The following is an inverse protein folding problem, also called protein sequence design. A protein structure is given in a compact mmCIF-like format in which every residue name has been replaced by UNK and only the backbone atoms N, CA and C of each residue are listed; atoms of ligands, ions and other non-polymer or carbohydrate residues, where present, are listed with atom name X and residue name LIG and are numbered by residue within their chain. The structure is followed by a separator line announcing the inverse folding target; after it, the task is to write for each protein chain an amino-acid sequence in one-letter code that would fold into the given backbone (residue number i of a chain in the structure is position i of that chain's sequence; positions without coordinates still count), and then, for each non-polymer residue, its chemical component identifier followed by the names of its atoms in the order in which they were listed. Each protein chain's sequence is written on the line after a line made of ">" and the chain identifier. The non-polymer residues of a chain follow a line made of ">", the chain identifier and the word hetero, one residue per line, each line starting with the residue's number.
data_IF_569101483265
#
_entry.id   IF_569101483265
#
_cell.length_a   1.000
_cell.length_b   1.000
_cell.length_c   1.000
_cell.angle_alpha   90.00
_cell.angle_beta   90.00
_cell.angle_gamma   90.00
#
_symmetry.space_group_name_H-M   'P 1'
#
loop_
_entity.id
_entity.type
_entity.pdbx_description
1 polymer ?
#
# COMPACT_ATOMS: atom_id res chain seq x y z
N UNK A 1 85.23 -28.99 90.62
CA UNK A 1 84.68 -29.31 89.55
C UNK A 1 83.19 -29.69 89.33
N UNK A 2 82.88 -28.82 88.99
CA UNK A 2 80.87 -29.09 89.01
C UNK A 2 80.46 -28.68 86.97
N UNK A 3 79.70 -29.51 86.82
CA UNK A 3 79.52 -29.28 85.40
C UNK A 3 78.55 -28.14 85.14
N UNK A 4 78.92 -27.69 83.81
CA UNK A 4 77.87 -26.53 83.66
C UNK A 4 77.32 -27.39 82.23
N UNK A 5 75.04 -27.23 82.87
CA UNK A 5 74.27 -27.35 81.87
C UNK A 5 74.03 -27.33 81.15
N UNK A 6 73.49 -27.64 79.53
CA UNK A 6 73.62 -27.10 78.48
C UNK A 6 71.88 -26.99 78.31
N UNK A 7 71.13 -25.75 78.29
CA UNK A 7 70.14 -25.05 77.84
C UNK A 7 69.33 -26.05 76.29
N UNK A 8 67.92 -26.75 76.19
CA UNK A 8 67.82 -26.58 75.32
C UNK A 8 67.21 -25.92 74.25
N UNK A 9 67.40 -25.64 73.13
CA UNK A 9 66.27 -24.91 71.81
C UNK A 9 65.10 -24.83 71.47
N UNK A 10 64.72 -24.12 72.19
CA UNK A 10 63.15 -24.22 71.89
C UNK A 10 62.85 -23.46 70.71
N UNK A 11 62.15 -24.81 69.85
CA UNK A 11 61.53 -24.55 68.59
C UNK A 11 60.78 -23.61 68.52
N UNK A 12 60.83 -22.43 67.85
CA UNK A 12 60.11 -21.42 67.84
C UNK A 12 58.91 -21.70 66.81
N UNK A 13 57.56 -22.36 67.47
CA UNK A 13 56.24 -22.43 66.92
C UNK A 13 55.44 -21.01 66.34
N UNK A 14 56.36 -19.73 66.51
CA UNK A 14 55.12 -18.43 66.74
C UNK A 14 55.20 -17.83 65.00
N UNK A 15 56.46 -18.16 64.15
CA UNK A 15 56.47 -18.37 62.78
C UNK A 15 55.27 -19.13 62.04
N UNK A 16 55.06 -20.19 62.14
CA UNK A 16 53.81 -20.84 61.38
C UNK A 16 52.45 -20.85 61.62
N UNK A 17 52.33 -20.09 62.63
CA UNK A 17 50.81 -19.66 63.24
C UNK A 17 50.94 -18.00 62.33
N UNK A 18 52.06 -17.17 62.13
CA UNK A 18 52.13 -15.92 61.40
C UNK A 18 52.10 -16.23 60.19
N UNK A 19 52.22 -16.59 59.44
CA UNK A 19 52.46 -17.68 57.65
C UNK A 19 50.91 -17.98 57.72
N UNK A 20 50.80 -18.90 58.24
CA UNK A 20 49.40 -19.26 58.28
C UNK A 20 48.06 -18.00 58.21
N UNK A 21 48.58 -17.30 59.52
CA UNK A 21 47.60 -16.06 59.42
C UNK A 21 47.36 -15.32 58.34
N UNK A 22 48.51 -14.56 57.55
CA UNK A 22 48.98 -14.18 56.43
C UNK A 22 48.09 -15.23 55.21
N UNK A 23 48.54 -15.99 55.03
CA UNK A 23 47.80 -16.75 54.08
C UNK A 23 46.19 -16.80 53.92
N UNK A 24 45.85 -16.55 55.10
CA UNK A 24 44.34 -16.75 55.42
C UNK A 24 43.58 -15.06 55.21
N UNK A 25 44.48 -14.26 55.54
CA UNK A 25 44.28 -12.94 55.08
C UNK A 25 44.21 -12.45 53.69
N UNK A 26 45.44 -12.80 52.82
CA UNK A 26 45.71 -12.69 51.91
C UNK A 26 44.34 -13.89 50.55
N UNK A 27 44.16 -15.06 51.20
CA UNK A 27 42.60 -15.49 50.62
C UNK A 27 41.79 -14.89 50.60
N UNK A 28 41.15 -14.95 52.14
CA UNK A 28 40.03 -13.30 52.27
C UNK A 28 40.35 -12.50 51.44
N UNK A 29 41.48 -11.66 51.27
CA UNK A 29 41.18 -10.82 50.60
C UNK A 29 41.32 -10.91 48.75
N UNK A 30 41.58 -11.71 48.57
CA UNK A 30 41.07 -12.66 46.58
C UNK A 30 39.71 -12.68 46.95
N UNK A 31 39.06 -13.50 47.78
CA UNK A 31 37.75 -13.48 47.54
C UNK A 31 37.02 -12.52 47.57
N UNK A 32 37.04 -11.67 47.95
CA UNK A 32 36.55 -10.56 48.75
C UNK A 32 36.49 -8.99 47.75
N UNK A 33 37.63 -9.11 47.00
CA UNK A 33 37.98 -8.44 45.56
C UNK A 33 37.41 -9.08 44.49
N UNK A 34 37.29 -10.35 44.24
CA UNK A 34 36.13 -11.20 43.60
C UNK A 34 35.08 -10.89 43.36
N UNK A 35 34.37 -11.07 44.74
CA UNK A 35 32.92 -10.95 44.81
C UNK A 35 32.52 -9.48 44.65
N UNK A 36 33.14 -8.12 45.01
CA UNK A 36 33.38 -6.91 44.73
C UNK A 36 33.43 -6.80 42.82
N UNK A 37 34.33 -7.38 42.49
CA UNK A 37 34.52 -7.40 40.98
C UNK A 37 33.09 -7.73 40.15
N UNK A 38 32.57 -9.06 40.95
CA UNK A 38 31.40 -9.79 40.14
C UNK A 38 30.17 -8.73 40.20
N UNK A 39 29.43 -8.21 41.73
CA UNK A 39 28.80 -7.10 42.04
C UNK A 39 28.63 -6.17 40.87
N UNK A 40 29.79 -5.44 40.64
CA UNK A 40 29.76 -4.38 39.86
C UNK A 40 29.45 -4.94 38.36
N UNK A 41 29.79 -5.54 37.97
CA UNK A 41 29.67 -6.76 36.55
C UNK A 41 28.32 -6.78 36.50
N UNK A 42 27.86 -7.46 37.23
CA UNK A 42 26.21 -7.69 37.51
C UNK A 42 25.21 -6.41 37.39
N UNK A 43 25.89 -5.47 38.51
CA UNK A 43 24.99 -3.95 38.31
C UNK A 43 25.18 -3.38 36.42
N UNK A 44 26.39 -3.51 36.07
CA UNK A 44 26.27 -3.11 34.70
C UNK A 44 25.73 -3.58 34.15
N UNK A 45 25.40 -5.31 33.44
CA UNK A 45 25.05 -5.70 33.08
C UNK A 45 23.22 -5.61 33.02
N UNK A 46 22.72 -5.52 34.64
CA UNK A 46 21.33 -5.03 34.59
C UNK A 46 21.42 -3.67 34.53
N UNK A 47 21.91 -2.96 34.41
CA UNK A 47 21.75 -1.47 33.40
C UNK A 47 21.68 -1.43 32.20
N UNK A 48 22.77 -2.27 31.66
CA UNK A 48 22.33 -2.20 29.99
C UNK A 48 21.29 -3.13 29.49
N UNK A 49 20.98 -3.86 30.11
CA UNK A 49 19.68 -4.70 30.11
C UNK A 49 18.18 -3.87 29.96
N UNK A 50 18.57 -2.82 30.80
CA UNK A 50 16.98 -2.35 31.75
C UNK A 50 17.38 -0.78 30.18
N UNK A 51 18.25 -0.57 30.02
CA UNK A 51 18.09 0.55 28.87
C UNK A 51 18.11 0.06 27.52
N UNK A 52 18.64 -1.12 27.07
CA UNK A 52 18.50 -2.11 26.12
C UNK A 52 16.56 -2.09 26.03
N UNK A 53 15.83 -2.16 26.98
CA UNK A 53 14.60 -2.93 27.19
C UNK A 53 13.97 -1.64 26.60
N UNK A 54 14.25 -0.27 27.53
CA UNK A 54 13.59 1.16 27.03
C UNK A 54 13.61 1.65 25.57
N UNK A 55 15.02 1.52 25.10
CA UNK A 55 15.59 1.69 24.08
C UNK A 55 14.86 1.07 22.96
N UNK A 56 14.40 -0.60 23.20
CA UNK A 56 13.46 -1.17 22.25
C UNK A 56 11.72 -1.38 22.84
N UNK A 57 11.31 -0.31 23.50
CA UNK A 57 9.82 -0.11 23.65
C UNK A 57 9.65 1.39 23.07
N UNK A 58 10.46 1.81 22.95
CA UNK A 58 10.78 3.29 22.04
C UNK A 58 10.65 2.95 20.37
N UNK A 59 11.56 2.04 20.08
CA UNK A 59 11.60 1.61 18.84
C UNK A 59 10.05 1.17 18.54
N UNK A 60 9.18 0.22 19.04
CA UNK A 60 8.37 -0.71 19.41
C UNK A 60 7.10 0.97 18.94
N UNK A 61 6.92 1.14 19.95
CA UNK A 61 6.25 2.72 19.98
C UNK A 61 6.18 3.57 18.41
N UNK A 62 7.48 3.60 17.71
CA UNK A 62 7.93 4.09 16.50
C UNK A 62 6.59 3.52 15.54
N UNK A 63 6.72 2.46 15.23
CA UNK A 63 6.27 1.73 14.65
C UNK A 63 4.76 1.32 14.98
N UNK A 64 4.23 1.30 15.99
CA UNK A 64 2.76 1.54 16.60
C UNK A 64 2.48 3.00 15.92
N UNK A 65 3.68 3.90 15.86
CA UNK A 65 3.15 5.00 15.40
C UNK A 65 3.00 5.14 13.79
N UNK A 66 3.90 4.38 13.24
CA UNK A 66 4.36 3.84 11.67
C UNK A 66 2.88 3.37 11.01
N UNK A 67 2.37 2.59 11.91
CA UNK A 67 1.04 1.35 11.54
C UNK A 67 -0.61 2.72 11.15
N UNK A 68 -0.36 3.85 12.66
CA UNK A 68 -1.58 4.67 12.51
C UNK A 68 -1.27 5.65 11.64
N UNK A 69 0.08 6.09 11.11
CA UNK A 69 0.46 6.99 10.25
C UNK A 69 -0.23 6.57 8.64
N UNK A 70 0.34 5.57 8.63
CA UNK A 70 0.34 4.10 7.31
C UNK A 70 -1.64 3.83 7.15
N UNK A 71 -2.24 3.92 8.20
CA UNK A 71 -3.67 4.01 7.73
C UNK A 71 -4.46 5.42 7.16
N UNK A 72 -3.60 6.26 7.42
CA UNK A 72 -4.86 7.23 6.94
C UNK A 72 -3.72 8.09 6.06
N UNK A 73 -2.49 7.85 5.86
CA UNK A 73 -1.39 8.32 4.72
C UNK A 73 -1.15 7.17 3.66
N UNK A 74 -1.20 8.49 2.63
CA UNK A 74 -0.54 7.34 1.33
C UNK A 74 1.38 7.44 1.59
N UNK A 75 2.31 6.51 1.09
CA UNK A 75 3.58 6.88 1.45
C UNK A 75 4.00 6.25 0.21
N UNK A 76 4.98 6.95 -0.53
CA UNK A 76 5.32 6.64 -2.11
C UNK A 76 6.96 6.83 -2.11
N UNK A 77 7.90 5.97 -2.77
CA UNK A 77 9.29 6.08 -2.53
C UNK A 77 9.59 7.75 -2.85
N UNK A 78 10.49 8.33 -2.09
CA UNK A 78 10.81 9.37 -2.15
C UNK A 78 9.73 10.89 -1.82
N UNK A 79 9.19 10.30 -0.62
CA UNK A 79 8.05 11.11 0.14
C UNK A 79 9.35 10.82 1.23
N UNK A 80 9.05 12.59 2.17
CA UNK A 80 9.73 12.35 3.68
C UNK A 80 8.82 11.48 4.10
N UNK A 81 9.88 10.77 5.29
CA UNK A 81 9.21 9.76 6.22
C UNK A 81 8.52 10.75 7.43
N UNK A 82 7.38 10.18 8.27
CA UNK A 82 7.17 10.91 9.28
C UNK A 82 7.44 10.86 10.78
N UNK A 83 8.09 11.68 11.29
CA UNK A 83 8.71 11.75 12.44
C UNK A 83 7.59 11.50 13.64
N UNK A 84 7.91 10.91 14.35
CA UNK A 84 7.24 9.74 16.04
C UNK A 84 7.66 10.86 16.79
N UNK A 85 6.49 11.37 17.53
CA UNK A 85 6.90 12.31 19.04
C UNK A 85 8.01 11.97 19.99
N UNK A 86 8.89 12.34 20.46
CA UNK A 86 9.52 11.58 21.79
C UNK A 86 8.98 10.46 23.07
N UNK A 87 9.95 9.75 22.68
CA UNK A 87 8.92 8.55 23.96
C UNK A 87 9.94 9.54 25.55
N UNK A 88 9.09 9.13 26.52
CA UNK A 88 10.10 9.40 27.66
C UNK A 88 9.54 8.32 28.75
N UNK A 89 10.71 7.54 29.11
CA UNK A 89 11.03 6.13 29.73
C UNK A 89 10.76 6.96 31.08
N UNK A 90 10.33 5.45 31.88
CA UNK A 90 10.47 5.39 33.68
C UNK A 90 11.66 6.11 33.84
N UNK A 91 12.88 5.80 33.76
CA UNK A 91 14.03 6.35 33.90
C UNK A 91 14.13 7.80 33.81
N UNK A 92 13.61 8.64 32.78
CA UNK A 92 13.42 9.97 32.49
C UNK A 92 14.41 9.88 31.27
N UNK A 93 14.77 8.96 30.57
CA UNK A 93 15.64 8.72 29.24
C UNK A 93 14.51 9.10 27.90
N UNK A 94 15.19 10.20 27.09
CA UNK A 94 13.96 10.44 26.37
C UNK A 94 14.68 10.24 24.98
N UNK A 95 13.79 9.06 24.30
CA UNK A 95 14.61 8.46 23.15
C UNK A 95 13.70 9.41 21.72
N UNK A 96 14.43 9.35 20.72
CA UNK A 96 13.88 10.18 19.51
C UNK A 96 13.84 8.75 18.92
N UNK A 97 12.75 9.06 17.77
CA UNK A 97 12.54 7.56 16.68
C UNK A 97 13.17 8.49 15.73
N UNK A 98 13.44 7.41 14.81
CA UNK A 98 13.67 7.85 13.00
C UNK A 98 12.58 6.76 12.20
N UNK A 99 11.79 6.93 11.45
CA UNK A 99 11.34 6.03 10.50
C UNK A 99 12.13 6.20 9.39
N UNK A 100 12.20 5.11 8.90
CA UNK A 100 12.57 4.76 6.86
C UNK A 100 11.73 4.09 6.49
N UNK A 101 10.90 4.17 5.66
CA UNK A 101 10.41 3.16 5.00
C UNK A 101 10.51 2.54 3.54
N UNK A 102 9.98 1.49 3.14
CA UNK A 102 10.54 1.07 1.85
C UNK A 102 9.23 0.34 1.59
N UNK A 103 8.95 0.32 -0.28
CA UNK A 103 8.15 -0.58 -0.93
C UNK A 103 8.35 -1.80 -1.15
N UNK A 104 7.70 -2.77 -0.61
CA UNK A 104 8.02 -4.17 -0.49
C UNK A 104 6.48 -4.46 -1.67
N UNK A 105 6.67 -5.71 -2.21
CA UNK A 105 5.33 -6.47 -2.91
C UNK A 105 4.12 -6.84 -2.18
N UNK A 106 4.87 -6.75 -1.19
CA UNK A 106 3.31 -7.28 -0.15
C UNK A 106 2.55 -5.75 0.74
N UNK A 107 3.05 -4.25 0.55
CA UNK A 107 3.01 -3.46 1.21
C UNK A 107 3.80 -2.83 1.70
N UNK A 108 3.91 -1.81 2.69
CA UNK A 108 4.93 -0.68 3.09
C UNK A 108 6.15 -1.44 4.56
N UNK A 109 7.33 -1.67 4.19
CA UNK A 109 7.65 -1.95 5.47
C UNK A 109 8.15 -0.33 6.11
N UNK A 110 8.29 -0.16 7.27
CA UNK A 110 9.10 0.54 8.12
C UNK A 110 9.75 -0.02 9.00
N UNK A 111 11.17 0.93 9.02
CA UNK A 111 12.32 0.38 10.61
C UNK A 111 12.04 1.78 11.40
N UNK A 112 11.80 1.31 12.18
CA UNK A 112 12.21 2.54 13.55
C UNK A 112 13.75 2.24 14.37
N UNK A 113 14.13 3.81 14.29
CA UNK A 113 15.39 3.48 15.29
C UNK A 113 15.55 4.48 16.20
N UNK A 114 15.29 3.65 17.79
CA UNK A 114 15.10 4.97 18.74
C UNK A 114 16.37 5.04 18.97
N UNK A 115 16.43 5.87 19.58
CA UNK A 115 18.08 6.80 20.10
C UNK A 115 18.13 7.40 21.67
N UNK A 116 18.78 7.44 22.25
CA UNK A 116 18.39 8.29 23.34
C UNK A 116 19.29 9.71 23.40
N UNK A 117 18.81 10.48 23.88
CA UNK A 117 19.22 11.78 23.11
C UNK A 117 20.25 12.01 24.05
N UNK A 118 20.31 11.92 25.20
CA UNK A 118 21.89 12.27 26.25
C UNK A 118 22.80 11.12 25.78
N UNK A 119 22.45 9.97 25.13
CA UNK A 119 23.82 8.44 25.13
C UNK A 119 23.26 8.02 24.15
N UNK A 120 23.84 8.76 22.96
CA UNK A 120 23.21 8.04 21.42
C UNK A 120 23.78 6.94 21.11
N UNK A 121 25.02 6.63 22.10
CA UNK A 121 25.25 4.63 22.00
C UNK A 121 23.94 4.37 22.35
N UNK A 122 23.46 4.40 22.80
CA UNK A 122 21.52 3.81 23.26
C UNK A 122 20.74 3.87 22.81
N UNK A 123 20.83 2.59 21.34
CA UNK A 123 19.82 2.75 20.25
C UNK A 123 19.27 0.95 20.33
N UNK A 124 18.22 1.06 19.93
CA UNK A 124 17.28 0.09 19.44
C UNK A 124 16.79 0.52 18.17
N UNK A 125 16.76 -0.74 17.11
CA UNK A 125 15.94 -1.44 15.94
C UNK A 125 14.58 -1.96 15.66
N UNK A 126 13.51 -1.44 15.45
CA UNK A 126 13.02 -2.37 14.91
C UNK A 126 12.37 -2.41 13.28
N UNK A 127 12.08 -3.17 12.95
CA UNK A 127 11.16 -2.96 11.81
C UNK A 127 9.85 -4.52 11.22
N UNK A 128 8.99 -3.65 10.91
CA UNK A 128 7.69 -4.76 10.03
C UNK A 128 7.12 -3.92 9.08
N UNK A 129 6.34 -4.41 8.34
CA UNK A 129 5.78 -4.52 7.34
C UNK A 129 4.17 -4.38 7.30
N UNK A 130 3.84 -3.36 6.68
CA UNK A 130 2.06 -3.00 6.74
C UNK A 130 1.49 -3.62 5.77
N UNK A 131 0.45 -3.95 5.38
CA UNK A 131 -0.67 -3.89 4.40
C UNK A 131 -1.23 -3.04 4.00
N UNK A 132 -1.31 -1.78 3.33
CA UNK A 132 -2.78 -0.85 3.31
C UNK A 132 -3.77 -1.25 2.36
N UNK A 133 -5.22 -0.82 3.44
CA UNK A 133 -6.31 -1.59 3.05
C UNK A 133 -6.90 -0.27 2.24
N UNK A 134 -7.73 -0.19 1.16
CA UNK A 134 -8.36 0.77 0.50
C UNK A 134 -9.87 0.41 -0.54
N UNK A 135 -9.56 0.66 -1.48
CA UNK A 135 -10.62 0.45 -2.72
C UNK A 135 -10.88 -1.02 -3.06
N UNK A 136 -9.60 -1.07 -3.45
CA UNK A 136 -9.25 -2.93 -3.61
C UNK A 136 -9.20 -3.76 -2.47
N UNK A 137 -9.42 -4.83 -2.60
CA UNK A 137 -8.94 -5.81 -1.54
C UNK A 137 -6.99 -6.26 -1.87
N UNK A 138 -6.34 -5.90 -0.90
CA UNK A 138 -5.16 -6.01 -0.51
C UNK A 138 -4.22 -7.15 -0.53
N UNK A 139 -4.94 -8.54 -1.16
CA UNK A 139 -4.58 -9.48 -1.69
C UNK A 139 -3.57 -9.31 -2.72
N UNK A 140 -2.72 -10.36 -3.11
CA UNK A 140 -1.59 -10.50 -4.22
C UNK A 140 -2.27 -11.14 -5.46
N UNK A 141 -3.47 -11.53 -5.47
CA UNK A 141 -4.24 -12.45 -6.00
C UNK A 141 -5.47 -11.03 -6.73
N UNK A 142 -5.63 -10.29 -6.18
CA UNK A 142 -6.37 -8.72 -6.73
C UNK A 142 -5.89 -8.23 -7.70
N UNK A 143 -6.30 -7.95 -8.93
CA UNK A 143 -5.71 -7.25 -9.79
C UNK A 143 -6.80 -6.56 -10.30
N UNK A 144 -6.24 -5.62 -11.76
CA UNK A 144 -7.09 -4.98 -12.31
C UNK A 144 -8.26 -5.49 -13.00
N UNK A 145 -9.31 -4.91 -12.83
CA UNK A 145 -10.59 -5.52 -14.14
C UNK A 145 -10.10 -5.70 -15.45
N UNK A 146 -10.85 -6.30 -15.82
CA UNK A 146 -10.65 -6.72 -17.78
C UNK A 146 -11.56 -5.04 -18.35
N UNK A 147 -10.86 -4.76 -19.45
CA UNK A 147 -11.40 -3.46 -20.10
C UNK A 147 -13.07 -3.43 -20.14
N UNK A 148 -13.99 -4.48 -20.70
CA UNK A 148 -15.50 -4.28 -19.68
C UNK A 148 -15.92 -5.26 -18.57
N UNK A 149 -16.65 -4.64 -18.11
CA UNK A 149 -16.93 -5.63 -16.86
C UNK A 149 -18.46 -4.84 -16.86
N UNK A 150 -19.66 -5.77 -16.91
CA UNK A 150 -20.95 -5.67 -16.68
C UNK A 150 -21.70 -6.68 -16.12
N UNK A 151 -22.49 -5.97 -15.21
CA UNK A 151 -23.71 -7.18 -14.22
C UNK A 151 -24.58 -7.71 -15.27
N UNK A 152 -24.71 -7.21 -16.20
CA UNK A 152 -25.58 -8.18 -17.19
C UNK A 152 -25.00 -8.08 -18.32
N UNK A 153 -25.52 -8.27 -19.77
CA UNK A 153 -25.18 -8.11 -20.60
C UNK A 153 -24.85 -6.87 -22.20
N UNK A 154 -23.56 -7.06 -22.87
CA UNK A 154 -23.72 -5.78 -23.99
C UNK A 154 -24.36 -6.00 -24.98
N UNK A 155 -24.82 -4.94 -25.75
CA UNK A 155 -25.20 -4.87 -26.89
C UNK A 155 -24.46 -5.52 -27.80
N UNK A 156 -25.10 -5.77 -28.93
CA UNK A 156 -23.89 -6.21 -30.29
C UNK A 156 -23.36 -4.65 -30.77
N UNK A 157 -21.65 -4.56 -30.73
CA UNK A 157 -21.42 -3.64 -31.85
C UNK A 157 -21.29 -3.82 -33.04
N UNK A 158 -22.25 -2.73 -33.21
CA UNK A 158 -22.57 -2.32 -34.80
C UNK A 158 -21.57 -1.17 -35.42
N UNK A 159 -20.96 -0.31 -34.60
CA UNK A 159 -19.56 0.07 -35.01
C UNK A 159 -18.44 -0.34 -35.12
N UNK A 160 -17.58 0.33 -35.70
CA UNK A 160 -15.97 -0.13 -35.19
C UNK A 160 -15.42 0.65 -34.18
N UNK A 161 -15.25 -0.46 -32.89
CA UNK A 161 -14.69 -0.19 -31.82
C UNK A 161 -13.13 -0.95 -31.55
N UNK A 162 -11.68 -0.83 -30.98
CA UNK A 162 -11.15 -1.26 -30.94
C UNK A 162 -11.15 -1.83 -29.48
N UNK A 163 -10.14 -3.18 -28.62
CA UNK A 163 -10.12 -3.42 -27.55
C UNK A 163 -8.74 -3.84 -27.29
N UNK A 164 -7.65 -3.36 -26.60
CA UNK A 164 -6.77 -3.39 -26.21
C UNK A 164 -6.45 -4.58 -25.21
N UNK A 165 -5.50 -5.68 -25.33
CA UNK A 165 -5.13 -6.69 -24.19
C UNK A 165 -4.26 -6.95 -24.03
N UNK A 166 -3.73 -7.03 -22.24
CA UNK A 166 -2.33 -7.47 -22.06
C UNK A 166 -2.50 -8.77 -21.78
N UNK A 167 -2.76 -8.81 -20.52
CA UNK A 167 -2.74 -10.13 -20.23
C UNK A 167 -4.02 -10.47 -19.10
N UNK A 168 -4.96 -9.98 -18.90
CA UNK A 168 -6.25 -9.96 -18.51
C UNK A 168 -7.09 -10.93 -19.90
N UNK A 169 -8.58 -10.92 -19.35
CA UNK A 169 -9.15 -11.40 -20.29
C UNK A 169 -10.37 -10.14 -20.83
N UNK A 170 -10.71 -10.50 -22.15
CA UNK A 170 -11.29 -9.02 -22.80
C UNK A 170 -12.88 -8.47 -21.88
N UNK A 171 -12.92 -9.10 -21.70
CA UNK A 171 -14.65 -8.87 -20.74
C UNK A 171 -14.91 -9.57 -20.00
N UNK A 172 -15.76 -9.27 -18.89
CA UNK A 172 -16.28 -9.70 -17.94
C UNK A 172 -17.68 -9.60 -17.81
N UNK A 173 -18.64 -10.77 -17.02
CA UNK A 173 -20.22 -10.42 -16.81
C UNK A 173 -20.55 -10.95 -15.95
N UNK A 174 -21.46 -10.61 -14.81
CA UNK A 174 -22.76 -10.97 -14.07
C UNK A 174 -23.09 -12.18 -14.25
N UNK A 175 -23.45 -12.61 -15.77
CA UNK A 175 -24.63 -12.68 -16.31
C UNK A 175 -23.70 -14.31 -17.11
N UNK A 176 -23.86 -14.77 -17.93
CA UNK A 176 -23.51 -16.13 -18.69
C UNK A 176 -22.66 -15.81 -20.01
N UNK A 177 -21.49 -15.93 -19.57
CA UNK A 177 -20.23 -15.55 -20.52
C UNK A 177 -19.88 -16.29 -21.62
N UNK A 178 -21.36 -16.13 -22.61
CA UNK A 178 -21.49 -16.67 -24.17
C UNK A 178 -21.40 -15.52 -24.70
N UNK A 179 -21.15 -15.42 -26.30
CA UNK A 179 -21.99 -14.88 -27.35
C UNK A 179 -23.27 -14.20 -27.43
N UNK A 180 -23.81 -15.03 -26.92
CA UNK A 180 -25.50 -14.36 -27.11
C UNK A 180 -25.52 -13.15 -25.80
N UNK A 181 -24.89 -13.17 -24.72
CA UNK A 181 -24.53 -12.16 -23.70
C UNK A 181 -23.60 -11.06 -23.81
N UNK A 182 -22.55 -11.89 -24.42
CA UNK A 182 -21.27 -10.56 -24.57
C UNK A 182 -20.87 -10.88 -26.58
N UNK A 183 -21.41 -10.63 -27.49
CA UNK A 183 -20.79 -10.71 -28.81
C UNK A 183 -19.81 -9.75 -28.71
N UNK A 184 -19.73 -10.08 -29.43
CA UNK A 184 -18.43 -9.07 -30.17
C UNK A 184 -18.30 -8.17 -30.86
N UNK A 185 -19.20 -8.62 -32.16
CA UNK A 185 -19.93 -7.67 -33.19
C UNK A 185 -18.60 -7.37 -33.78
N UNK A 186 -18.70 -5.72 -34.42
CA UNK A 186 -17.77 -5.00 -34.74
C UNK A 186 -16.47 -4.27 -33.93
N UNK A 187 -16.31 -5.17 -32.60
CA UNK A 187 -15.16 -4.77 -31.90
C UNK A 187 -13.72 -5.88 -32.52
N UNK A 188 -12.66 -4.79 -32.74
CA UNK A 188 -11.60 -5.67 -33.19
C UNK A 188 -10.88 -5.65 -31.80
N UNK A 189 -10.25 -6.49 -31.63
CA UNK A 189 -9.74 -6.89 -30.48
C UNK A 189 -7.94 -7.25 -30.56
N UNK A 190 -6.97 -6.44 -30.20
CA UNK A 190 -5.65 -6.41 -30.23
C UNK A 190 -4.86 -6.61 -28.86
N UNK A 191 -3.38 -7.45 -28.87
CA UNK A 191 -3.06 -7.51 -27.92
C UNK A 191 -2.39 -6.21 -27.70
N UNK A 192 -2.12 -6.05 -26.40
CA UNK A 192 -1.16 -4.82 -26.22
C UNK A 192 0.01 -5.40 -25.61
N UNK A 193 1.74 -4.76 -26.03
CA UNK A 193 2.61 -4.97 -25.09
C UNK A 193 3.11 -3.43 -24.91
N UNK A 194 3.10 -3.05 -24.13
CA UNK A 194 3.23 -1.70 -23.18
C UNK A 194 5.13 -2.19 -22.91
N UNK A 195 5.72 -2.11 -23.98
CA UNK A 195 7.07 -2.20 -23.52
C UNK A 195 8.00 -0.93 -23.18
N UNK A 196 7.13 -0.31 -23.05
CA UNK A 196 8.02 0.92 -22.07
C UNK A 196 7.58 1.33 -20.72
N UNK A 197 6.36 0.50 -20.07
CA UNK A 197 5.99 0.53 -18.75
C UNK A 197 5.33 1.93 -18.16
N UNK A 198 4.93 2.72 -20.01
CA UNK A 198 4.21 3.88 -19.80
C UNK A 198 2.93 4.32 -19.54
N UNK A 199 1.96 2.59 -19.54
CA UNK A 199 0.81 2.81 -19.78
C UNK A 199 -0.01 3.29 -20.54
N UNK A 200 0.62 3.88 -21.69
CA UNK A 200 0.06 4.45 -23.09
C UNK A 200 -0.09 3.63 -24.11
N UNK A 201 -0.81 3.57 -24.79
CA UNK A 201 -0.86 2.76 -26.23
C UNK A 201 -0.24 3.47 -27.45
N UNK A 202 1.29 3.14 -27.64
CA UNK A 202 2.00 3.41 -28.20
C UNK A 202 1.77 2.61 -29.99
N UNK A 203 1.88 3.81 -31.30
CA UNK A 203 1.86 3.37 -32.48
C UNK A 203 3.02 1.37 -32.63
N UNK A 204 3.67 1.57 -31.94
CA UNK A 204 4.65 1.04 -32.06
C UNK A 204 4.24 -0.62 -30.68
N UNK A 205 3.66 -0.79 -29.96
CA UNK A 205 2.84 -1.57 -28.75
C UNK A 205 1.93 -2.36 -29.16
N UNK A 206 1.19 -1.99 -30.50
CA UNK A 206 -0.15 -2.62 -30.97
C UNK A 206 0.41 -4.05 -31.60
N UNK A 207 -0.06 -4.97 -30.79
CA UNK A 207 0.23 -6.29 -31.39
C UNK A 207 -0.54 -6.94 -32.21
N UNK A 208 -0.47 -8.83 -32.18
CA UNK A 208 -1.71 -9.17 -33.44
C UNK A 208 -3.06 -9.03 -33.10
N UNK A 209 -3.82 -9.67 -33.53
CA UNK A 209 -5.17 -9.39 -33.23
C UNK A 209 -5.47 -10.82 -32.21
N UNK A 210 -5.97 -10.71 -30.96
CA UNK A 210 -6.37 -11.28 -29.52
C UNK A 210 -7.44 -12.32 -29.81
N UNK A 211 -8.21 -13.14 -29.03
CA UNK A 211 -9.37 -13.44 -28.46
C UNK A 211 -10.00 -12.47 -27.62
N UNK A 212 -11.48 -12.33 -27.70
CA UNK A 212 -12.65 -12.02 -27.19
C UNK A 212 -13.22 -12.63 -26.01
N UNK A 213 -11.71 -12.77 -25.09
CA UNK A 213 -11.78 -13.59 -23.81
C UNK A 213 -13.15 -13.68 -23.31
N UNK A 214 -14.15 -14.22 -22.64
CA UNK A 214 -15.24 -13.48 -22.25
C UNK A 214 -15.08 -14.61 -20.42
N UNK A 215 -15.23 -13.82 -19.49
CA UNK A 215 -15.24 -14.35 -18.53
C UNK A 215 -16.91 -14.14 -17.54
N UNK A 216 -17.54 -15.37 -16.45
CA UNK A 216 -18.22 -14.78 -15.66
C UNK A 216 -17.76 -14.75 -14.51
N UNK A 217 -18.03 -13.57 -13.19
CA UNK A 217 -17.84 -13.50 -12.09
C UNK A 217 -18.76 -14.22 -11.39
N UNK A 218 -19.63 -14.97 -11.67
CA UNK A 218 -20.77 -15.64 -10.90
C UNK A 218 -21.97 -14.78 -10.75
N UNK A 219 -23.59 -15.11 -10.92
CA UNK A 219 -24.68 -14.74 -11.47
C UNK A 219 -24.55 -13.56 -10.27
N UNK A 220 -25.38 -12.10 -10.62
CA UNK A 220 -25.37 -11.05 -9.72
C UNK A 220 -27.42 -11.24 -9.36
N UNK A 221 -27.29 -11.82 -8.20
CA UNK A 221 -28.98 -11.83 -7.94
C UNK A 221 -29.14 -10.38 -7.23
N UNK A 222 -27.99 -9.54 -6.74
CA UNK A 222 -28.37 -7.99 -5.93
C UNK A 222 -27.89 -6.52 -7.01
N UNK A 223 -28.35 -5.90 -6.02
CA UNK A 223 -28.14 -4.57 -6.36
C UNK A 223 -26.09 -4.49 -6.07
N UNK A 224 -26.23 -3.88 -6.92
CA UNK A 224 -24.35 -3.11 -6.73
C UNK A 224 -23.28 -5.07 -6.69
N UNK A 225 -23.84 -5.43 -7.51
CA UNK A 225 -22.82 -6.85 -7.75
C UNK A 225 -21.96 -6.49 -8.33
N UNK A 226 -21.62 -5.26 -9.64
CA UNK A 226 -20.12 -5.30 -10.19
C UNK A 226 -19.63 -4.61 -9.32
N UNK A 227 -19.71 -3.84 -8.41
CA UNK A 227 -19.10 -2.91 -7.56
C UNK A 227 -18.57 -3.95 -6.43
N UNK A 228 -19.29 -4.69 -5.56
CA UNK A 228 -19.18 -5.47 -4.49
C UNK A 228 -18.50 -6.75 -5.35
N UNK A 229 -18.40 -6.93 -6.22
CA UNK A 229 -17.22 -7.98 -6.87
C UNK A 229 -15.93 -7.57 -6.91
N UNK A 230 -15.70 -6.29 -7.49
CA UNK A 230 -14.56 -5.86 -7.92
C UNK A 230 -13.73 -5.25 -6.49
N UNK A 231 -14.27 -4.24 -5.41
CA UNK A 231 -14.00 -3.35 -4.64
C UNK A 231 -14.46 -3.86 -3.36
N UNK A 232 -13.35 -3.50 -2.61
CA UNK A 232 -13.67 -3.89 -1.21
C UNK A 232 -14.07 -3.05 -0.22
N UNK A 233 -14.32 -1.64 -0.65
CA UNK A 233 -14.92 -0.48 -0.43
C UNK A 233 -16.01 -0.18 -0.68
N UNK A 234 -17.07 0.19 -0.08
CA UNK A 234 -18.64 -0.05 -0.24
C UNK A 234 -18.64 1.50 -1.22
N UNK A 235 -19.70 0.95 -2.20
CA UNK A 235 -20.01 2.53 -2.89
C UNK A 235 -20.66 3.52 -1.78
N UNK A 236 -21.12 3.58 -0.91
CA UNK A 236 -21.45 4.85 -0.10
C UNK A 236 -20.38 5.25 0.49
N UNK A 237 -19.25 4.65 1.03
CA UNK A 237 -17.39 5.15 1.42
C UNK A 237 -17.19 5.88 0.05
N UNK A 238 -17.38 5.11 -0.77
CA UNK A 238 -16.42 5.28 -1.94
C UNK A 238 -17.06 7.27 -2.53
N UNK A 239 -18.16 7.46 -2.47
CA UNK A 239 -19.11 8.93 -2.59
C UNK A 239 -18.92 9.61 -1.61
N UNK A 240 -18.74 9.39 -0.57
CA UNK A 240 -18.82 10.05 0.58
C UNK A 240 -17.38 10.55 0.63
N UNK A 241 -16.35 9.73 0.26
CA UNK A 241 -14.69 10.34 0.11
C UNK A 241 -14.30 11.12 -0.81
N UNK A 242 -15.35 10.70 -1.96
CA UNK A 242 -15.16 11.59 -3.15
C UNK A 242 -15.83 13.02 -2.73
N UNK A 243 -16.97 12.86 -1.85
CA UNK A 243 -17.62 14.39 -1.51
C UNK A 243 -16.66 15.00 -0.45
N UNK A 244 -16.28 14.62 0.52
CA UNK A 244 -15.39 15.00 1.43
C UNK A 244 -14.11 15.44 0.83
N UNK A 245 -13.89 15.24 -0.45
CA UNK A 245 -12.37 16.42 -1.06
C UNK A 245 -12.87 16.79 -2.04
N UNK A 246 -13.73 17.22 -2.05
CA UNK A 246 -14.52 18.10 -3.11
C UNK A 246 -14.38 17.49 -4.69
N UNK A 247 -14.41 16.24 -4.75
CA UNK A 247 -14.25 15.56 -6.12
C UNK A 247 -15.94 15.38 -6.57
N UNK A 248 -16.24 16.10 -6.77
CA UNK A 248 -18.12 16.35 -6.65
C UNK A 248 -17.74 17.58 -8.53
N UNK A 249 -18.35 16.75 -9.40
CA UNK A 249 -18.22 17.46 -11.02
C UNK A 249 -19.61 17.51 -11.92
N UNK A 250 -19.88 18.36 -12.58
CA UNK A 250 -21.03 18.91 -13.05
C UNK A 250 -20.24 19.17 -14.64
N UNK A 251 -19.66 19.84 -14.55
CA UNK A 251 -19.40 21.11 -15.69
C UNK A 251 -18.03 21.59 -15.79
N UNK A 252 -16.96 20.71 -14.90
CA UNK A 252 -15.85 21.43 -14.45
C UNK A 252 -14.61 20.38 -14.08
N UNK A 253 -15.00 19.44 -15.10
CA UNK A 253 -13.98 18.19 -14.70
C UNK A 253 -12.62 18.21 -14.82
N UNK A 254 -11.41 18.28 -13.69
CA UNK A 254 -10.18 18.55 -13.88
C UNK A 254 -9.64 17.48 -14.60
N UNK A 255 -8.58 18.28 -15.63
CA UNK A 255 -7.63 17.12 -15.92
C UNK A 255 -6.86 16.78 -15.63
N UNK A 256 -6.29 15.43 -15.95
CA UNK A 256 -5.14 15.14 -14.81
C UNK A 256 -5.79 14.83 -14.01
N UNK A 257 -4.63 14.14 -12.51
CA UNK A 257 -5.04 14.44 -11.70
C UNK A 257 -5.37 15.33 -10.44
N UNK A 258 -6.91 15.31 -9.53
CA UNK A 258 -6.52 15.94 -8.61
C UNK A 258 -5.81 15.35 -7.96
N UNK A 259 -5.63 16.15 -6.68
CA UNK A 259 -4.82 15.34 -5.48
C UNK A 259 -6.32 14.56 -4.88
N UNK A 260 -5.14 13.44 -3.74
CA UNK A 260 -5.45 12.39 -3.38
C UNK A 260 -7.34 12.67 -2.45
N UNK A 261 -8.16 11.52 -2.67
CA UNK A 261 -8.34 10.25 -3.68
C UNK A 261 -8.84 10.35 -4.53
N UNK A 262 -7.99 9.34 -5.74
CA UNK A 262 -8.41 9.34 -6.90
C UNK A 262 -9.85 8.80 -6.81
N UNK A 263 -10.64 9.51 -6.52
CA UNK A 263 -12.32 9.10 -6.41
C UNK A 263 -13.31 10.56 -7.26
N UNK A 264 -14.11 10.21 -8.46
CA UNK A 264 -14.37 11.69 -8.81
C UNK A 264 -15.86 10.89 -8.45
N UNK A 265 -16.38 11.87 -8.35
CA UNK A 265 -18.15 11.55 -8.62
C UNK A 265 -18.91 12.70 -9.59
N UNK A 266 -19.19 12.02 -10.71
CA UNK A 266 -19.75 12.84 -12.09
C UNK A 266 -21.79 13.02 -11.92
N UNK A 267 -21.73 14.13 -11.51
CA UNK A 267 -23.20 14.44 -11.63
C UNK A 267 -23.83 15.21 -12.88
N UNK A 268 -23.49 14.34 -13.74
CA UNK A 268 -24.26 15.30 -14.87
C UNK A 268 -24.66 13.83 -15.86
N UNK A 269 -26.01 14.86 -16.18
CA UNK A 269 -26.98 14.18 -16.90
C UNK A 269 -26.85 13.95 -18.73
N UNK A 270 -25.81 14.77 -19.29
CA UNK A 270 -25.58 14.87 -20.77
C UNK A 270 -24.27 14.49 -21.03
N UNK A 271 -23.96 14.59 -22.28
CA UNK A 271 -22.44 14.24 -22.37
C UNK A 271 -21.63 14.79 -22.27
N UNK A 272 -20.38 14.61 -21.97
CA UNK A 272 -19.11 14.82 -21.33
C UNK A 272 -18.56 15.52 -22.80
N UNK A 273 -18.19 16.64 -23.19
CA UNK A 273 -17.40 16.94 -24.11
C UNK A 273 -15.76 17.68 -23.67
N UNK A 274 -15.21 17.53 -24.34
CA UNK A 274 -13.45 18.01 -24.38
C UNK A 274 -14.06 19.58 -23.66
N UNK A 275 -14.95 20.22 -23.63
CA UNK A 275 -15.03 21.59 -23.18
C UNK A 275 -15.57 21.31 -21.66
N UNK A 276 -16.12 20.62 -21.04
CA UNK A 276 -16.38 20.27 -20.04
C UNK A 276 -14.54 20.19 -19.18
N UNK A 277 -14.07 19.71 -19.68
CA UNK A 277 -12.69 19.64 -19.05
C UNK A 277 -11.60 20.98 -18.82
N UNK A 278 -11.34 20.65 -17.55
CA UNK A 278 -10.88 22.39 -17.41
C UNK A 278 -9.23 21.69 -16.47
N UNK A 279 -8.71 23.32 -17.17
CA UNK A 279 -7.25 23.39 -16.49
C UNK A 279 -6.08 22.98 -17.80
N UNK A 280 -5.37 22.80 -17.57
CA UNK A 280 -3.86 22.43 -18.73
C UNK A 280 -2.90 21.55 -17.97
N UNK A 281 -2.96 20.56 -18.85
CA UNK A 281 -2.01 19.16 -18.73
C UNK A 281 -1.59 18.60 -19.95
N UNK A 282 -0.63 19.40 -19.91
CA UNK A 282 0.52 19.21 -21.08
C UNK A 282 1.60 18.42 -20.71
N UNK A 283 1.78 17.10 -20.32
CA UNK A 283 2.64 16.07 -20.16
C UNK A 283 2.50 15.30 -19.20
N UNK A 284 3.48 14.31 -18.99
CA UNK A 284 3.00 13.04 -18.37
C UNK A 284 1.65 11.87 -18.88
N UNK A 285 1.55 11.56 -20.24
CA UNK A 285 0.81 11.34 -20.98
C UNK A 285 -0.96 11.46 -21.02
N UNK A 286 -1.22 12.13 -20.36
CA UNK A 286 -2.13 12.76 -20.72
C UNK A 286 -2.14 14.49 -21.31
N UNK A 287 -3.11 14.56 -21.89
CA UNK A 287 -3.40 16.42 -22.89
C UNK A 287 -4.49 17.25 -21.98
N UNK A 288 -4.51 18.14 -22.61
CA UNK A 288 -5.96 19.22 -22.00
C UNK A 288 -7.09 18.32 -21.45
N UNK A 289 -7.70 17.21 -22.56
CA UNK A 289 -8.65 16.36 -22.70
C UNK A 289 -8.22 14.92 -21.97
N UNK A 290 -7.68 15.07 -21.14
CA UNK A 290 -7.41 13.34 -20.55
C UNK A 290 -7.76 13.30 -18.73
N UNK A 291 -8.57 12.49 -18.64
CA UNK A 291 -9.04 12.48 -16.93
C UNK A 291 -8.47 11.37 -16.14
N UNK A 292 -7.56 11.82 -15.24
CA UNK A 292 -6.49 10.96 -14.53
C UNK A 292 -5.33 11.03 -15.31
N UNK A 293 -4.67 10.15 -14.79
CA UNK A 293 -2.81 9.93 -15.72
C UNK A 293 -2.45 8.70 -15.67
N UNK A 294 -1.30 8.39 -16.28
CA UNK A 294 -0.96 6.68 -16.55
C UNK A 294 -0.15 6.52 -15.00
N UNK A 295 0.20 7.15 -14.49
CA UNK A 295 0.92 7.40 -12.78
C UNK A 295 0.05 7.88 -11.90
N UNK A 296 -1.35 8.09 -12.28
CA UNK A 296 -2.45 8.65 -11.08
C UNK A 296 -3.78 8.13 -11.62
N UNK A 297 -4.17 7.17 -12.06
CA UNK A 297 -5.71 6.60 -12.58
C UNK A 297 -6.30 7.30 -11.53
N UNK A 298 -8.14 6.95 -11.73
CA UNK A 298 -8.90 7.81 -10.96
C UNK A 298 -10.05 6.88 -11.42
N UNK A 299 -10.49 6.65 -10.18
CA UNK A 299 -12.22 5.75 -10.13
C UNK A 299 -13.24 6.79 -10.19
N UNK A 300 -14.14 7.44 -11.70
CA UNK A 300 -15.02 8.30 -12.08
C UNK A 300 -16.32 7.16 -11.70
N UNK A 301 -17.14 7.50 -10.54
CA UNK A 301 -18.54 7.15 -10.15
C UNK A 301 -19.54 8.15 -10.83
N UNK A 302 -19.96 7.50 -11.97
CA UNK A 302 -21.37 8.18 -11.92
C UNK A 302 -22.45 7.68 -11.27
N UNK A 303 -23.46 8.09 -10.22
CA UNK A 303 -24.58 7.69 -9.36
C UNK A 303 -25.30 7.58 -10.48
N UNK A 304 -26.46 7.24 -10.25
CA UNK A 304 -27.66 6.46 -10.55
C UNK A 304 -28.72 7.30 -10.88
N UNK A 305 -28.88 8.63 -10.41
CA UNK A 305 -28.96 9.94 -10.69
C UNK A 305 -28.51 10.78 -12.02
N UNK A 306 -27.16 10.57 -12.31
CA UNK A 306 -26.62 10.90 -13.54
C UNK A 306 -27.26 9.97 -15.14
N UNK A 307 -27.82 9.12 -14.41
CA UNK A 307 -28.06 7.88 -15.84
C UNK A 307 -26.37 7.16 -16.41
N UNK A 308 -26.85 7.61 -17.70
CA UNK A 308 -25.45 7.12 -18.60
C UNK A 308 -24.82 7.90 -19.28
N UNK A 309 -24.30 9.21 -18.99
CA UNK A 309 -23.80 10.74 -19.60
C UNK A 309 -22.64 9.59 -20.59
N UNK A 310 -22.80 9.83 -21.98
CA UNK A 310 -21.69 9.44 -22.87
C UNK A 310 -20.54 10.57 -22.83
N UNK A 311 -19.23 9.65 -23.03
CA UNK A 311 -18.08 10.36 -23.44
C UNK A 311 -17.59 10.83 -24.84
N UNK A 312 -17.74 12.05 -25.30
CA UNK A 312 -17.42 12.05 -26.74
C UNK A 312 -16.06 11.53 -27.11
N UNK A 313 -15.88 11.52 -28.28
CA UNK A 313 -14.66 11.28 -29.28
C UNK A 313 -13.37 12.61 -28.32
N UNK A 314 -12.04 11.90 -28.65
CA UNK A 314 -10.97 13.15 -27.93
C UNK A 314 -11.03 12.94 -26.50
N UNK A 315 -11.97 12.58 -25.94
CA UNK A 315 -11.02 12.48 -24.01
C UNK A 315 -10.98 10.89 -23.64
N UNK A 316 -9.33 11.09 -23.16
CA UNK A 316 -8.57 10.13 -22.52
C UNK A 316 -8.87 10.22 -21.16
N UNK A 317 -9.20 8.74 -20.69
CA UNK A 317 -9.78 8.33 -19.09
C UNK A 317 -8.33 7.37 -18.68
N UNK A 318 -7.75 7.72 -17.74
CA UNK A 318 -6.69 6.36 -17.11
C UNK A 318 -7.45 6.05 -16.13
N UNK A 319 -7.96 5.29 -15.64
CA UNK A 319 -8.49 4.51 -14.84
C UNK A 319 -9.96 3.50 -14.80
N UNK A 320 -10.79 3.60 -14.04
CA UNK A 320 -11.77 3.09 -14.05
C UNK A 320 -13.40 4.39 -14.52
N UNK A 321 -13.96 3.60 -14.78
CA UNK A 321 -15.49 4.28 -14.81
C UNK A 321 -16.20 3.69 -14.31
N UNK A 322 -17.26 3.98 -13.25
CA UNK A 322 -18.31 2.88 -12.75
C UNK A 322 -19.80 3.90 -13.13
N UNK A 323 -20.92 2.83 -13.57
CA UNK A 323 -22.13 3.27 -13.43
C UNK A 323 -22.88 2.86 -13.03
N UNK A 324 -23.37 3.54 -11.73
CA UNK A 324 -24.26 2.64 -11.00
C UNK A 324 -25.60 2.82 -11.15
N UNK A 325 -25.79 3.19 -12.52
CA UNK A 325 -27.15 2.53 -13.22
C UNK A 325 -27.26 1.42 -13.78
N UNK A 326 -28.62 0.46 -13.04
CA UNK A 326 -28.86 -0.86 -13.59
C UNK A 326 -29.08 -0.29 -14.82
N UNK A 327 -29.93 0.20 -15.56
CA UNK A 327 -30.84 0.23 -16.64
C UNK A 327 -30.80 1.54 -17.48
N UNK A 328 -29.78 2.81 -17.14
CA UNK A 328 -29.70 3.58 -17.73
C UNK A 328 -28.93 3.42 -19.30
N UNK A 329 -27.57 2.89 -19.01
CA UNK A 329 -26.72 2.36 -19.99
C UNK A 329 -26.62 1.19 -20.81
N UNK A 330 -28.09 0.62 -20.37
CA UNK A 330 -28.55 -0.66 -21.44
C UNK A 330 -28.72 -0.51 -23.00
N UNK A 331 -28.90 1.09 -23.42
CA UNK A 331 -29.13 1.68 -24.61
C UNK A 331 -28.70 2.95 -25.19
N UNK A 332 -27.49 3.24 -24.24
CA UNK A 332 -26.66 4.30 -24.54
C UNK A 332 -25.50 3.82 -24.99
N UNK A 333 -25.10 2.99 -24.10
CA UNK A 333 -23.68 2.38 -24.55
C UNK A 333 -22.79 3.32 -23.85
N UNK A 334 -21.53 2.92 -24.53
CA UNK A 334 -20.10 3.18 -23.90
C UNK A 334 -19.91 4.92 -25.26
N UNK A 335 -19.69 5.93 -24.73
CA UNK A 335 -19.38 6.87 -25.76
C UNK A 335 -17.88 6.56 -26.64
N UNK A 336 -17.73 7.92 -27.39
CA UNK A 336 -16.73 7.71 -28.32
C UNK A 336 -14.66 8.10 -27.58
N UNK A 337 -15.04 7.73 -26.49
CA UNK A 337 -13.67 8.08 -25.52
C UNK A 337 -12.74 7.02 -25.36
N UNK A 338 -11.70 7.08 -25.14
CA UNK A 338 -10.30 6.25 -24.88
C UNK A 338 -10.44 6.09 -23.15
N UNK A 339 -10.64 4.67 -23.10
CA UNK A 339 -9.81 4.13 -21.86
C UNK A 339 -8.85 3.51 -21.63
N UNK A 340 -8.07 4.06 -20.37
CA UNK A 340 -6.33 3.39 -20.16
C UNK A 340 -6.94 2.75 -18.92
N UNK A 341 -8.03 1.61 -18.30
CA UNK A 341 -8.05 0.61 -17.37
C UNK A 341 -9.29 -0.03 -17.86
N UNK A 342 -10.49 0.28 -17.00
CA UNK A 342 -12.04 -0.56 -17.34
C UNK A 342 -12.97 0.53 -16.98
N UNK A 343 -14.16 -0.26 -17.51
CA UNK A 343 -15.40 0.12 -17.82
C UNK A 343 -16.52 -0.53 -17.13
N UNK A 344 -16.80 -0.29 -16.12
CA UNK A 344 -17.85 -1.12 -15.72
C UNK A 344 -19.73 -1.03 -15.23
N UNK A 345 -20.74 -1.58 -15.60
CA UNK A 345 -21.91 -1.53 -15.45
C UNK A 345 -22.55 -2.30 -14.60
N UNK A 346 -23.65 -1.76 -13.67
CA UNK A 346 -23.96 -2.56 -12.94
C UNK A 346 -25.55 -3.12 -13.38
N UNK A 347 -25.22 -3.38 -14.48
CA UNK A 347 -26.71 -3.82 -15.62
C UNK A 347 -26.13 -4.06 -17.22
N UNK A 348 -27.23 -4.13 -17.94
CA UNK A 348 -27.00 -4.15 -19.28
C UNK A 348 -26.40 -3.29 -19.90
N UNK A 349 -25.36 -3.05 -20.39
CA UNK A 349 -24.99 -2.16 -21.59
C UNK A 349 -25.22 -1.73 -22.97
N UNK A 350 -25.67 -0.77 -23.49
CA UNK A 350 -25.59 -0.78 -25.13
C UNK A 350 -24.21 -0.69 -25.65
N UNK A 351 -23.87 -1.05 -27.16
CA UNK A 351 -22.77 -0.95 -28.05
C UNK A 351 -22.09 -0.12 -27.56
N UNK A 352 -20.53 0.38 -27.59
CA UNK A 352 -19.60 1.28 -27.39
C UNK A 352 -20.05 1.98 -28.96
N UNK A 353 -19.89 3.55 -29.13
CA UNK A 353 -19.92 4.31 -29.97
C UNK A 353 -18.47 4.20 -31.21
N UNK A 354 -18.63 4.42 -32.08
CA UNK A 354 -18.02 4.24 -33.56
C UNK A 354 -16.58 4.67 -32.91
N UNK A 355 -15.35 4.60 -33.33
CA UNK A 355 -13.81 4.73 -32.57
C UNK A 355 -13.68 4.56 -31.01
N UNK A 356 -14.72 4.06 -30.22
CA UNK A 356 -14.83 3.85 -29.06
C UNK A 356 -13.37 3.03 -28.61
N UNK A 357 -12.47 3.31 -27.42
CA UNK A 357 -11.50 2.47 -27.40
C UNK A 357 -11.02 2.10 -26.01
N UNK A 358 -11.12 0.59 -25.74
CA UNK A 358 -10.82 0.35 -24.70
C UNK A 358 -9.37 -0.13 -24.69
N UNK A 359 -8.32 -0.13 -23.38
CA UNK A 359 -6.92 -0.40 -23.61
C UNK A 359 -6.54 -1.16 -21.87
N UNK A 360 -6.46 -2.07 -22.15
CA UNK A 360 -6.32 -2.80 -20.36
C UNK A 360 -5.05 -2.51 -20.00
N UNK A 361 -5.44 -1.76 -18.40
CA UNK A 361 -4.20 -1.12 -17.97
C UNK A 361 -3.81 -1.76 -16.27
N UNK A 362 -2.75 -2.42 -16.35
CA UNK A 362 -2.13 -2.64 -14.88
C UNK A 362 -1.26 -1.60 -14.36
N UNK A 363 -2.13 -1.85 -13.38
CA UNK A 363 -1.62 -0.73 -12.08
C UNK A 363 -1.02 -1.41 -10.47
N UNK A 364 -0.87 -2.99 -11.49
CA UNK A 364 -0.63 -3.82 -10.11
C UNK A 364 -1.22 -4.62 -9.35
N UNK A 365 -0.84 -5.14 -8.43
CA UNK A 365 -1.80 -6.07 -7.75
C UNK A 365 -2.03 -5.96 -6.17
N UNK A 366 -3.08 -6.24 -5.67
CA UNK A 366 -3.21 -6.08 -3.95
C UNK A 366 -2.99 -4.53 -3.48
N UNK A 367 -2.32 -4.14 -2.44
CA UNK A 367 -2.05 -2.91 -2.28
C UNK A 367 -1.58 -2.20 -3.14
N UNK A 368 -0.67 -2.44 -4.37
CA UNK A 368 -0.35 -1.61 -5.06
C UNK A 368 -1.71 -1.01 -5.71
N UNK A 369 -2.61 -1.04 -6.28
CA UNK A 369 -3.99 -0.87 -6.33
C UNK A 369 -4.69 0.09 -5.74
N UNK A 370 -4.39 0.26 -4.26
CA UNK A 370 -4.91 1.26 -3.63
C UNK A 370 -3.52 2.60 -3.33
N UNK A 371 -2.38 2.20 -3.74
CA UNK A 371 -1.65 2.94 -4.09
C UNK A 371 -1.47 4.02 -5.42
N UNK A 372 -2.50 3.34 -6.81
CA UNK A 372 -2.46 4.14 -7.57
C UNK A 372 -3.65 4.71 -7.50
N UNK A 373 -4.70 4.01 -7.06
CA UNK A 373 -5.57 5.08 -6.89
C UNK A 373 -5.90 6.18 -5.61
N UNK A 374 -4.70 5.60 -5.06
CA UNK A 374 -4.65 7.01 -3.73
C UNK A 374 -6.07 7.08 -2.54
N UNK A 375 -6.07 5.65 -2.84
CA UNK A 375 -7.00 5.68 -1.33
C UNK A 375 -7.04 4.55 -0.97
N UNK A 376 -6.28 5.46 0.29
CA UNK A 376 -6.09 4.87 1.74
C UNK A 376 -7.08 4.77 2.87
N UNK A 377 -7.73 3.50 3.46
CA UNK A 377 -8.80 3.47 4.57
C UNK A 377 -8.03 2.86 6.02
N UNK A 378 -7.06 2.25 6.12
CA UNK A 378 -6.82 1.61 7.46
C UNK A 378 -4.52 0.95 6.74
N UNK A 379 -4.03 0.27 7.40
CA UNK A 379 -2.96 -0.60 7.60
C UNK A 379 -2.98 -1.47 8.57
N UNK A 380 -3.11 -2.76 8.54
CA UNK A 380 -2.92 -4.06 8.85
C UNK A 380 -1.14 -4.36 8.85
N UNK A 381 -0.89 -4.96 10.42
CA UNK A 381 0.66 -5.47 10.36
C UNK A 381 0.51 -6.70 9.43
N UNK A 382 1.33 -7.51 8.64
CA UNK A 382 1.89 -8.64 7.95
C UNK A 382 2.17 -9.60 8.89
N UNK A 383 1.95 -10.34 9.40
CA UNK A 383 2.53 -11.53 10.60
C UNK A 383 3.76 -12.59 9.81
N UNK A 384 4.46 -12.34 10.98
CA UNK A 384 5.90 -13.03 10.37
C UNK A 384 6.63 -12.19 10.12
N UNK A 385 6.68 -10.84 9.91
CA UNK A 385 7.68 -9.83 9.51
C UNK A 385 8.65 -9.84 11.09
N UNK A 386 9.74 -10.67 10.99
CA UNK A 386 10.37 -11.18 12.44
C UNK A 386 11.66 -9.49 12.92
N UNK A 387 11.43 -9.70 13.94
CA UNK A 387 12.20 -8.76 14.99
C UNK A 387 13.80 -9.30 14.56
N UNK A 388 14.42 -8.43 13.59
CA UNK A 388 16.06 -8.51 14.01
C UNK A 388 16.86 -7.48 14.73
N UNK A 389 17.38 -8.07 16.03
CA UNK A 389 17.56 -7.34 17.17
C UNK A 389 19.66 -6.87 16.83
N UNK A 390 19.86 -6.89 15.32
CA UNK A 390 21.28 -6.31 14.62
C UNK A 390 21.85 -5.41 16.03
N UNK A 391 22.64 -5.33 17.24
CA UNK A 391 23.07 -4.76 17.85
C UNK A 391 24.29 -4.58 17.06
N UNK A 392 25.10 -3.79 16.36
CA UNK A 392 26.46 -3.87 15.98
C UNK A 392 27.21 -3.14 16.93
#
# INVERSE_FOLDING_TARGET
>A
MSPRKSRPRRRQSGAMTLLVGLLLLVGAGILTFSATRTGVIEQRIANNEFRAREAQQAAQAGLEYALAWLAENLWTTGDAEPTPPPVVAASGYVYQTRLTFAKQLHGVCARAQATATAEPEILANAWECFNQTGLFDSTSATAMPPPLVLAGCLAEPTEPAELFVLNAGAVMTGRAANASCLPQGSLDISAWNDGNDNRLLDLLEEGASAPFDRTAFGGCPGALCAWNRLFDMSLEDAKAAATASGHVYTNHIPCGAAAPPGLYLIETTGPIEAVDLAGTCSGAGGGDHSIGTPQHPILLIVPEASGCPSFNDGIDIHGIVYYESASACATHGWGGARVHGAVIWEGDAGAPAANARFVETDYGTGSHLNDAFQTIRGATRIPGTWRDWDSD
#
